data_IF_032847018685
#
_entry.id   IF_032847018685
#
_cell.length_a   1.000
_cell.length_b   1.000
_cell.length_c   1.000
_cell.angle_alpha   90.00
_cell.angle_beta   90.00
_cell.angle_gamma   90.00
#
_symmetry.space_group_name_H-M   'P 1'
#
loop_
_entity.id
_entity.type
_entity.pdbx_description
1 polymer ?
#
# COMPACT_ATOMS: atom_id res chain seq x y z
N UNK A 1 -9.61 -10.16 12.95
CA UNK A 1 -10.73 -11.18 11.51
C UNK A 1 -10.53 -11.21 10.64
N UNK A 2 -10.31 -10.09 9.62
CA UNK A 2 -10.16 -9.97 8.18
C UNK A 2 -8.61 -10.19 8.22
N UNK A 3 -7.58 -10.08 8.61
CA UNK A 3 -6.20 -10.32 8.56
C UNK A 3 -5.98 -12.00 8.87
N UNK A 4 -6.72 -12.89 9.21
CA UNK A 4 -7.10 -13.89 9.63
C UNK A 4 -7.31 -14.86 8.39
N UNK A 5 -8.47 -14.39 7.85
CA UNK A 5 -8.85 -14.56 6.61
C UNK A 5 -8.45 -14.49 5.69
N UNK A 6 -7.49 -13.80 5.59
CA UNK A 6 -6.63 -13.12 4.04
C UNK A 6 -4.91 -14.00 4.21
N UNK A 7 -4.97 -14.32 5.36
CA UNK A 7 -3.79 -15.87 5.60
C UNK A 7 -4.43 -16.76 4.99
N UNK A 8 -5.30 -17.06 5.51
CA UNK A 8 -5.61 -18.26 5.09
C UNK A 8 -5.86 -18.66 4.17
N UNK A 9 -7.14 -17.81 3.08
CA UNK A 9 -7.58 -17.88 1.94
C UNK A 9 -7.23 -17.38 0.72
N UNK A 10 -6.19 -16.53 0.82
CA UNK A 10 -5.46 -15.15 -0.15
C UNK A 10 -4.01 -15.93 -0.33
N UNK A 11 -3.17 -16.05 -1.59
CA UNK A 11 -1.99 -16.45 -1.94
C UNK A 11 -1.49 -14.63 -1.44
N UNK A 12 -1.45 -13.95 -2.02
CA UNK A 12 -0.62 -12.87 -1.85
C UNK A 12 -1.62 -11.75 -2.60
N UNK A 13 -1.47 -10.67 -1.63
CA UNK A 13 -3.03 -9.56 -1.82
C UNK A 13 -1.26 -8.31 -1.98
N UNK A 14 -2.30 -7.26 -2.43
CA UNK A 14 -2.05 -5.66 -2.66
C UNK A 14 -2.29 -5.17 -1.52
N UNK A 15 -1.46 -4.68 -0.15
CA UNK A 15 -2.44 -3.59 0.16
C UNK A 15 -2.09 -2.57 -0.03
N UNK A 16 -3.19 -1.38 0.48
CA UNK A 16 -3.41 -0.15 0.08
C UNK A 16 -3.34 0.89 0.89
N UNK A 17 -2.75 1.75 1.10
CA UNK A 17 -2.97 3.10 2.20
C UNK A 17 -2.69 4.20 1.95
N UNK A 18 -3.00 5.45 2.26
CA UNK A 18 -2.20 7.04 2.44
C UNK A 18 -1.26 6.60 3.72
N UNK A 19 -0.24 8.05 3.51
CA UNK A 19 0.19 8.04 5.01
C UNK A 19 0.05 8.95 5.83
N UNK A 20 -1.04 7.69 6.34
CA UNK A 20 -1.98 8.12 7.77
C UNK A 20 -1.36 8.29 8.61
N UNK A 21 -1.13 9.11 10.07
CA UNK A 21 -0.28 8.83 11.19
C UNK A 21 1.07 8.23 11.82
N UNK A 22 1.15 6.99 11.64
CA UNK A 22 2.55 6.21 11.59
C UNK A 22 2.36 5.50 10.84
N UNK A 23 2.52 5.10 9.63
CA UNK A 23 2.33 4.28 8.35
C UNK A 23 3.56 3.24 8.21
N UNK A 24 4.33 3.93 9.10
CA UNK A 24 5.18 2.62 9.27
C UNK A 24 5.13 1.53 10.14
N UNK A 25 4.10 1.79 11.07
CA UNK A 25 3.78 0.75 11.92
C UNK A 25 2.86 -0.19 11.42
N UNK A 26 1.94 0.22 10.59
CA UNK A 26 1.15 -0.51 9.93
C UNK A 26 1.57 -1.17 8.59
N UNK A 27 2.94 -1.07 8.07
CA UNK A 27 3.72 -2.34 7.02
C UNK A 27 4.58 -3.18 8.20
N UNK A 28 5.17 -2.56 9.35
CA UNK A 28 5.46 -3.21 10.76
C UNK A 28 4.60 -4.57 11.24
N UNK A 29 2.99 -4.30 11.19
CA UNK A 29 2.29 -4.74 12.29
C UNK A 29 1.42 -5.79 10.89
N UNK A 30 1.63 -5.77 9.32
CA UNK A 30 1.86 -6.71 8.49
C UNK A 30 2.75 -7.82 8.39
N UNK A 31 3.75 -7.21 8.73
CA UNK A 31 5.07 -8.36 8.38
C UNK A 31 5.31 -9.12 9.61
N UNK A 32 4.71 -8.59 11.03
CA UNK A 32 5.16 -9.20 12.06
C UNK A 32 3.57 -10.06 12.69
N UNK A 33 2.25 -9.72 11.77
CA UNK A 33 1.56 -11.24 11.99
C UNK A 33 1.69 -12.61 10.83
N UNK A 34 3.05 -12.09 10.10
CA UNK A 34 3.56 -13.39 9.60
C UNK A 34 2.99 -13.30 7.61
N UNK A 35 2.92 -12.21 7.50
CA UNK A 35 2.86 -11.82 5.62
C UNK A 35 3.85 -11.35 5.44
N UNK A 36 4.34 -11.81 4.42
CA UNK A 36 5.51 -11.88 3.48
C UNK A 36 5.57 -10.85 2.45
N UNK A 37 5.65 -9.63 3.10
CA UNK A 37 5.38 -7.89 2.76
C UNK A 37 6.62 -7.78 2.40
N UNK A 38 6.57 -7.04 0.68
CA UNK A 38 7.39 -6.16 0.10
C UNK A 38 7.21 -4.82 0.19
N UNK A 39 7.38 -3.52 0.95
CA UNK A 39 7.33 -2.34 0.97
C UNK A 39 7.77 -1.65 0.02
N UNK A 40 7.22 -0.64 -0.64
CA UNK A 40 7.95 0.54 -1.42
C UNK A 40 8.04 1.58 -0.88
N UNK A 41 9.64 2.61 -1.01
CA UNK A 41 9.79 3.15 -0.06
C UNK A 41 10.54 4.06 -0.99
N UNK A 42 10.50 5.69 -0.90
CA UNK A 42 11.46 6.98 -1.24
C UNK A 42 12.46 6.93 -0.39
N UNK A 43 13.73 7.08 -0.96
CA UNK A 43 14.97 7.14 -0.02
C UNK A 43 14.93 8.36 0.58
N UNK A 44 16.08 8.66 1.49
CA UNK A 44 15.97 10.13 1.96
C UNK A 44 16.67 10.78 1.08
N UNK A 45 16.54 12.05 1.02
CA UNK A 45 17.53 13.05 0.61
C UNK A 45 18.68 13.06 0.53
N UNK A 46 18.69 13.32 2.22
CA UNK A 46 20.21 12.93 3.04
C UNK A 46 20.90 12.17 3.23
N UNK A 47 22.01 12.02 1.86
CA UNK A 47 22.42 10.32 1.90
C UNK A 47 23.26 10.27 3.02
N UNK A 48 23.55 10.93 3.77
CA UNK A 48 23.94 10.20 5.30
C UNK A 48 23.12 9.97 6.18
N UNK A 49 22.03 10.24 6.25
CA UNK A 49 21.24 9.62 7.28
C UNK A 49 20.23 8.37 6.61
N UNK A 50 20.24 8.20 4.97
CA UNK A 50 19.40 7.04 4.09
C UNK A 50 19.72 6.07 4.63
N UNK A 51 21.20 5.65 4.71
CA UNK A 51 21.73 4.33 5.18
C UNK A 51 20.98 4.35 6.11
N UNK A 52 20.89 4.74 7.68
CA UNK A 52 20.48 4.49 8.81
C UNK A 52 19.05 4.49 8.76
N UNK A 53 18.15 5.26 7.95
CA UNK A 53 16.66 5.03 7.91
C UNK A 53 16.62 3.28 7.44
N UNK A 54 17.37 2.96 6.09
CA UNK A 54 17.23 2.01 5.62
C UNK A 54 16.91 0.85 6.12
N UNK A 55 18.14 0.78 7.15
CA UNK A 55 18.62 0.10 8.35
C UNK A 55 17.32 -0.24 9.14
N UNK A 56 16.74 0.84 9.83
CA UNK A 56 16.11 0.71 10.30
C UNK A 56 14.76 0.07 9.89
N UNK A 57 13.98 0.74 8.76
CA UNK A 57 13.06 -0.08 8.29
C UNK A 57 13.52 -1.10 7.99
N UNK A 58 14.32 -2.10 7.55
CA UNK A 58 14.51 -3.38 6.92
C UNK A 58 15.02 -4.43 8.52
N UNK A 59 14.85 -3.99 9.57
CA UNK A 59 15.32 -4.30 10.72
C UNK A 59 14.05 -4.70 11.31
N UNK A 60 13.35 -3.17 11.58
CA UNK A 60 12.22 -3.13 12.41
C UNK A 60 10.64 -3.06 11.78
N UNK A 61 10.74 -2.80 10.70
CA UNK A 61 9.24 -2.33 9.78
C UNK A 61 9.10 -3.55 8.90
N UNK A 62 9.49 -3.76 7.75
CA UNK A 62 9.69 -4.88 6.65
C UNK A 62 11.16 -5.27 6.28
N UNK A 63 11.28 -6.34 6.25
CA UNK A 63 12.38 -6.92 5.57
C UNK A 63 12.45 -6.70 4.12
N UNK A 64 11.95 -6.70 3.14
CA UNK A 64 11.78 -6.16 1.76
C UNK A 64 11.48 -4.90 1.52
N UNK A 65 12.49 -3.98 1.73
CA UNK A 65 12.31 -2.68 1.56
C UNK A 65 12.83 -2.46 -0.18
N UNK A 66 11.90 -1.88 -0.84
CA UNK A 66 11.77 -2.06 -2.27
C UNK A 66 12.15 -0.52 -2.77
N UNK A 67 13.06 0.23 -3.54
CA UNK A 67 13.24 1.32 -3.47
C UNK A 67 12.22 2.11 -4.71
N UNK A 68 11.67 3.27 -4.38
CA UNK A 68 10.69 3.82 -6.07
C UNK A 68 11.68 4.36 -6.91
N UNK A 69 11.02 4.13 -7.92
CA UNK A 69 11.63 3.94 -9.29
C UNK A 69 11.30 2.48 -10.52
N UNK A 70 11.60 3.07 -11.60
CA UNK A 70 11.57 1.73 -12.60
C UNK A 70 12.27 0.46 -12.07
N UNK A 71 13.25 0.51 -11.45
CA UNK A 71 13.82 -0.28 -11.14
C UNK A 71 13.19 -0.98 -10.05
N UNK A 72 12.60 -0.32 -8.86
CA UNK A 72 12.11 -0.99 -7.93
C UNK A 72 10.62 -1.19 -7.73
N UNK A 73 9.90 -0.84 -9.19
CA UNK A 73 8.87 -1.51 -9.95
C UNK A 73 8.75 -2.57 -10.31
N UNK A 74 9.85 -2.93 -10.85
CA UNK A 74 10.61 -4.87 -11.43
C UNK A 74 10.84 -5.29 -10.40
N UNK A 75 11.72 -5.32 -9.31
CA UNK A 75 11.99 -5.79 -7.93
C UNK A 75 10.16 -6.26 -7.18
N UNK A 76 9.65 -5.22 -6.93
CA UNK A 76 8.17 -5.04 -6.83
C UNK A 76 7.22 -6.74 -7.24
N UNK A 77 7.21 -6.26 -8.66
CA UNK A 77 7.24 -7.23 -9.71
C UNK A 77 7.45 -8.77 -9.41
N UNK A 78 8.77 -9.11 -9.25
CA UNK A 78 9.52 -10.23 -9.08
C UNK A 78 8.98 -11.11 -7.53
N UNK A 79 9.26 -9.96 -6.52
CA UNK A 79 8.55 -10.25 -4.82
C UNK A 79 6.98 -10.80 -5.24
N UNK A 80 6.34 -10.24 -5.63
CA UNK A 80 4.88 -10.24 -6.15
C UNK A 80 4.54 -11.90 -6.91
N UNK A 81 5.20 -12.21 -7.85
CA UNK A 81 5.35 -13.44 -8.52
C UNK A 81 5.79 -14.48 -7.44
N UNK A 82 6.98 -14.46 -6.47
CA UNK A 82 7.54 -15.56 -5.62
C UNK A 82 6.87 -15.22 -4.56
N UNK A 83 5.71 -14.69 -4.83
CA UNK A 83 4.26 -15.29 -3.33
C UNK A 83 4.13 -14.06 -2.44
N UNK A 84 5.28 -13.24 -2.34
CA UNK A 84 4.90 -11.76 -1.41
C UNK A 84 3.37 -11.32 -1.12
N UNK A 85 3.41 -10.41 -0.19
CA UNK A 85 2.43 -9.45 -0.62
C UNK A 85 3.11 -8.27 -0.75
N UNK A 86 2.30 -7.11 -1.34
CA UNK A 86 3.26 -5.55 -1.26
C UNK A 86 2.20 -4.94 -0.78
N UNK A 87 2.87 -4.03 -0.46
CA UNK A 87 2.29 -2.94 0.45
C UNK A 87 2.73 -1.55 -0.42
N UNK A 88 1.50 -0.31 -0.73
CA UNK A 88 1.53 0.73 -1.44
C UNK A 88 1.09 1.81 -1.34
N UNK A 89 1.65 3.43 -0.75
CA UNK A 89 0.80 4.33 -0.51
C UNK A 89 0.19 5.17 -1.61
N UNK A 90 -0.70 5.66 -1.88
CA UNK A 90 -1.56 5.51 -3.18
C UNK A 90 -2.23 7.57 -3.03
N UNK A 91 -1.82 7.97 -2.09
CA UNK A 91 -2.13 9.37 -1.61
C UNK A 91 -0.87 10.35 -2.49
N UNK A 92 -0.09 9.46 -2.46
CA UNK A 92 1.21 10.53 -3.01
C UNK A 92 0.92 10.85 -4.61
N UNK A 93 1.02 12.30 -5.54
CA UNK A 93 0.70 12.17 -6.71
C UNK A 93 2.26 11.58 -7.18
N UNK A 94 1.97 11.42 -8.63
CA UNK A 94 3.09 10.88 -9.20
C UNK A 94 2.99 11.07 -10.77
N UNK A 95 4.51 11.72 -11.27
CA UNK A 95 4.32 11.81 -12.31
C UNK A 95 4.22 11.59 -13.87
N UNK A 96 4.05 9.96 -13.91
CA UNK A 96 3.65 8.84 -14.45
C UNK A 96 2.24 8.38 -14.21
N UNK A 97 1.25 9.04 -13.47
CA UNK A 97 -0.02 8.58 -12.77
C UNK A 97 -0.98 9.02 -14.02
N UNK A 98 -2.29 8.49 -13.85
CA UNK A 98 -3.24 8.15 -14.31
C UNK A 98 -4.08 9.62 -13.80
N UNK A 99 -4.67 10.54 -14.68
CA UNK A 99 -5.59 11.58 -14.20
C UNK A 99 -7.33 10.97 -13.25
N UNK A 100 -7.21 10.54 -11.99
CA UNK A 100 -8.24 10.18 -12.07
C UNK A 100 -8.76 11.07 -10.81
N UNK A 101 -10.19 10.78 -10.44
CA UNK A 101 -10.99 12.01 -9.68
C UNK A 101 -10.58 11.61 -8.39
N UNK A 102 -9.87 12.62 -7.35
CA UNK A 102 -10.01 13.04 -5.80
C UNK A 102 -10.49 13.94 -5.19
N UNK A 103 -11.82 14.19 -4.84
CA UNK A 103 -12.19 15.18 -3.85
C UNK A 103 -12.37 16.23 -5.09
N UNK A 104 -13.35 15.61 -6.41
CA UNK A 104 -13.87 16.15 -7.15
C UNK A 104 -12.79 16.68 -8.12
N UNK A 105 -11.27 16.86 -7.76
CA UNK A 105 -10.80 17.45 -8.45
C UNK A 105 -9.73 16.10 -9.06
N UNK A 106 -8.82 16.25 -10.47
CA UNK A 106 -8.55 15.53 -11.43
C UNK A 106 -7.02 15.16 -10.38
N UNK A 107 -6.27 14.08 -10.02
CA UNK A 107 -5.25 14.05 -9.33
C UNK A 107 -4.44 12.65 -10.06
N UNK A 108 -3.41 13.00 -10.31
CA UNK A 108 -2.37 12.24 -10.90
C UNK A 108 -2.41 10.79 -10.03
N UNK A 109 -2.75 10.16 -10.27
CA UNK A 109 -2.93 8.58 -8.75
C UNK A 109 -1.56 7.49 -9.58
N UNK A 110 -1.25 6.53 -9.04
CA UNK A 110 -0.65 5.60 -9.10
C UNK A 110 -1.60 4.53 -9.64
N UNK A 111 -1.07 3.71 -10.80
CA UNK A 111 -1.73 2.65 -11.05
C UNK A 111 -1.30 1.40 -10.85
N UNK A 112 -0.42 1.57 -9.96
CA UNK A 112 0.39 -0.34 -10.12
C UNK A 112 -0.80 -1.16 -9.72
N UNK A 113 -1.49 -0.56 -8.50
CA UNK A 113 -2.08 -1.45 -7.36
C UNK A 113 -3.45 -2.25 -8.60
N UNK A 114 -3.93 -1.58 -9.53
CA UNK A 114 -4.84 -1.70 -10.41
C UNK A 114 -4.34 -2.53 -11.68
N UNK A 115 -3.01 -2.38 -11.63
CA UNK A 115 -2.31 -2.70 -12.78
C UNK A 115 -2.10 -4.58 -11.94
N UNK A 116 -1.66 -4.58 -10.97
CA UNK A 116 -1.03 -5.60 -10.42
C UNK A 116 -2.84 -6.36 -10.06
N UNK A 117 -3.75 -5.56 -9.36
CA UNK A 117 -4.89 -6.52 -9.22
C UNK A 117 -5.44 -7.41 -10.86
N UNK A 118 -5.09 -6.53 -11.87
CA UNK A 118 -5.43 -7.00 -13.14
C UNK A 118 -4.35 -7.96 -14.03
N UNK A 119 -3.79 -8.09 -13.65
CA UNK A 119 -2.66 -9.21 -14.05
C UNK A 119 -2.77 -10.07 -13.28
N UNK A 120 -2.77 -10.39 -12.14
CA UNK A 120 -2.31 -11.30 -11.48
C UNK A 120 -3.60 -11.69 -10.80
N UNK A 121 -4.80 -11.33 -11.37
CA UNK A 121 -5.99 -11.66 -10.43
C UNK A 121 -6.29 -11.65 -8.98
N UNK A 122 -5.19 -10.76 -8.19
CA UNK A 122 -5.02 -10.40 -6.85
C UNK A 122 -5.88 -9.20 -6.44
N UNK A 123 -6.21 -9.89 -5.18
CA UNK A 123 -7.62 -8.78 -4.25
C UNK A 123 -6.51 -7.53 -3.65
N UNK A 124 -7.26 -6.37 -3.60
CA UNK A 124 -6.61 -5.54 -3.24
C UNK A 124 -6.99 -5.04 -1.91
N UNK A 125 -6.28 -5.22 -0.75
CA UNK A 125 -6.87 -5.07 0.75
C UNK A 125 -6.24 -3.14 1.31
N UNK A 126 -7.64 -2.46 1.06
CA UNK A 126 -7.33 -1.02 1.61
C UNK A 126 -7.17 -1.10 3.43
N UNK A 127 -6.03 -0.60 3.72
CA UNK A 127 -5.51 -0.33 5.42
C UNK A 127 -5.81 0.75 5.79
N UNK A 128 -6.20 1.11 6.74
CA UNK A 128 -6.16 2.45 7.94
C UNK A 128 -5.36 2.28 8.76
N UNK A 129 -4.63 3.20 9.71
CA UNK A 129 -3.46 3.30 10.83
C UNK A 129 -4.72 4.20 11.16
N UNK A 130 -5.47 4.55 13.02
CA UNK A 130 -5.39 5.47 13.57
C UNK A 130 -4.59 5.72 15.31
N UNK A 131 -3.88 7.18 15.11
CA UNK A 131 -3.70 7.32 16.10
C UNK A 131 -4.89 7.21 17.34
N UNK A 132 -4.63 6.45 18.35
CA UNK A 132 -5.53 6.61 19.70
C UNK A 132 -4.61 7.40 21.15
N UNK A 133 -5.50 7.73 22.00
CA UNK A 133 -5.11 8.04 23.31
C UNK A 133 -3.55 7.39 23.51
N UNK A 134 -2.34 7.76 24.25
CA UNK A 134 -1.23 7.21 24.91
C UNK A 134 -0.87 6.41 23.92
N UNK A 135 -0.59 6.84 23.12
CA UNK A 135 0.57 6.48 21.87
C UNK A 135 -0.06 4.94 21.48
N UNK A 136 -1.54 4.70 21.62
CA UNK A 136 -1.87 3.34 20.82
C UNK A 136 -2.28 3.50 19.52
N UNK A 137 -2.12 2.34 18.97
CA UNK A 137 -2.67 2.70 17.33
C UNK A 137 -3.43 1.46 17.12
N UNK A 138 -4.44 2.07 16.23
CA UNK A 138 -5.65 0.90 15.65
C UNK A 138 -5.37 0.72 14.55
N UNK A 139 -4.73 -0.42 13.92
CA UNK A 139 -5.16 -0.98 12.16
C UNK A 139 -6.31 -1.62 11.56
N UNK A 140 -6.97 -0.94 11.11
CA UNK A 140 -7.91 -1.38 9.98
C UNK A 140 -7.73 -1.99 9.25
N UNK A 141 -8.08 -3.03 8.90
CA UNK A 141 -8.19 -3.86 7.48
C UNK A 141 -9.52 -4.13 7.22
N UNK A 142 -9.60 -3.57 6.10
CA UNK A 142 -10.49 -3.79 4.94
C UNK A 142 -11.20 -5.06 4.12
N UNK A 143 -12.50 -5.44 4.27
CA UNK A 143 -12.50 -6.32 3.04
C UNK A 143 -12.09 -6.19 1.90
N UNK A 144 -11.18 -7.50 1.50
CA UNK A 144 -10.77 -7.88 0.26
C UNK A 144 -11.46 -7.03 -0.91
N UNK A 145 -10.84 -6.52 -1.97
CA UNK A 145 -11.49 -6.10 -3.13
C UNK A 145 -11.00 -6.64 -4.61
N UNK A 146 -11.93 -7.67 -5.11
CA UNK A 146 -11.94 -8.30 -6.14
C UNK A 146 -12.61 -7.48 -7.09
N UNK A 147 -11.81 -7.81 -8.67
CA UNK A 147 -12.42 -6.95 -10.07
C UNK A 147 -12.55 -7.48 -10.59
N UNK A 148 -13.64 -6.90 -11.31
CA UNK A 148 -13.62 -7.97 -12.73
C UNK A 148 -12.82 -7.71 -13.63
N UNK A 149 -12.42 -8.78 -14.44
CA UNK A 149 -11.23 -8.84 -15.62
C UNK A 149 -12.13 -7.55 -16.54
N UNK A 150 -13.00 -7.28 -17.09
CA UNK A 150 -13.64 -6.07 -17.97
C UNK A 150 -12.98 -4.67 -17.08
N UNK A 151 -13.57 -4.53 -15.58
CA UNK A 151 -13.29 -3.74 -15.38
C UNK A 151 -12.31 -2.78 -15.46
N UNK A 152 -11.87 -1.33 -16.36
CA UNK A 152 -10.66 -0.64 -16.57
C UNK A 152 -9.48 -0.30 -15.87
N UNK A 153 -8.14 -0.27 -15.80
CA UNK A 153 -7.07 0.31 -14.78
C UNK A 153 -8.06 1.64 -14.02
N UNK A 154 -8.77 2.49 -15.05
CA UNK A 154 -9.06 4.01 -14.40
C UNK A 154 -9.83 3.62 -13.44
N UNK A 155 -11.34 3.05 -13.94
CA UNK A 155 -12.34 2.69 -12.82
C UNK A 155 -11.32 1.98 -11.66
N UNK A 156 -10.67 1.11 -11.68
CA UNK A 156 -10.44 0.66 -10.41
C UNK A 156 -9.77 1.65 -9.68
N UNK A 157 -8.75 2.47 -10.65
CA UNK A 157 -7.78 3.42 -9.40
C UNK A 157 -8.53 4.56 -9.22
N UNK A 158 -9.73 4.83 -9.77
CA UNK A 158 -10.66 6.04 -9.24
C UNK A 158 -11.46 5.51 -8.31
N UNK A 159 -11.85 3.85 -7.94
CA UNK A 159 -12.84 3.51 -6.84
C UNK A 159 -11.49 3.44 -5.78
N UNK A 160 -10.33 3.50 -5.35
CA UNK A 160 -9.45 3.21 -4.74
C UNK A 160 -8.91 4.80 -4.22
N UNK A 161 -9.14 5.83 -4.96
CA UNK A 161 -9.15 6.93 -4.62
C UNK A 161 -10.33 7.47 -3.56
N UNK A 162 -11.66 6.65 -3.76
CA UNK A 162 -12.88 7.25 -3.30
C UNK A 162 -12.39 6.32 -1.85
N UNK A 163 -12.32 5.38 -1.92
CA UNK A 163 -11.56 4.69 -0.57
C UNK A 163 -11.13 5.11 -0.01
N UNK A 164 -9.88 6.22 0.01
CA UNK A 164 -8.71 6.80 0.46
C UNK A 164 -9.38 8.39 0.64
N UNK A 165 -10.42 8.78 -0.09
CA UNK A 165 -10.67 9.80 0.38
C UNK A 165 -11.81 9.94 1.56
N UNK A 166 -12.95 8.11 1.69
CA UNK A 166 -13.52 8.15 2.68
C UNK A 166 -12.77 8.07 4.07
N UNK A 167 -11.83 7.14 3.69
CA UNK A 167 -10.50 7.30 5.04
C UNK A 167 -10.03 8.42 5.44
N UNK A 168 -9.59 9.41 4.97
CA UNK A 168 -9.58 10.80 5.06
C UNK A 168 -10.58 11.70 5.77
N UNK A 169 -11.96 12.04 5.17
CA UNK A 169 -12.77 12.24 5.89
C UNK A 169 -13.43 11.71 7.16
N UNK A 170 -13.20 10.17 7.13
CA UNK A 170 -13.23 9.92 8.81
C UNK A 170 -12.52 10.18 10.00
N UNK A 171 -11.48 10.84 9.70
CA UNK A 171 -10.37 11.17 10.66
C UNK A 171 -9.57 11.52 9.85
N UNK A 172 -9.85 13.38 9.44
CA UNK A 172 -8.82 13.98 8.66
C UNK A 172 -7.70 14.87 9.68
N UNK A 173 -7.58 14.94 10.83
CA UNK A 173 -6.19 15.03 11.29
C UNK A 173 -5.12 14.25 11.14
#
# INVERSE_FOLDING_TARGET
EELEKIKKNLKQVIFVSGHFNNFELMAMSLEKSGIDLAALYRPLNNKFLNPIMENIRTKYICKKQIKKGISGTRELLKNFKNGSSIALMIDQRVSEGMKCDFFKEKASTTTIPAQFAKKFDASIVPVYIERLKNNYFKLKIYTPLKFQENESIEKITTKLNKILEDMILHNPE
#
